data_IF_444621737185
#
_entry.id   IF_444621737185
#
_cell.length_a   1.000
_cell.length_b   1.000
_cell.length_c   1.000
_cell.angle_alpha   90.00
_cell.angle_beta   90.00
_cell.angle_gamma   90.00
#
_symmetry.space_group_name_H-M   'P 1'
#
loop_
_entity.id
_entity.type
_entity.pdbx_description
1 polymer ?
#
# COMPACT_ATOMS: atom_id res chain seq x y z
N UNK A 1 -43.21 -60.72 66.74
CA UNK A 1 -42.91 -59.65 67.33
C UNK A 1 -41.65 -58.88 66.23
N UNK A 2 -41.38 -57.99 65.87
CA UNK A 2 -40.69 -57.17 64.69
C UNK A 2 -39.27 -58.29 64.29
N UNK A 3 -38.67 -58.21 62.96
CA UNK A 3 -37.45 -58.40 62.85
C UNK A 3 -37.41 -56.74 61.73
N UNK A 4 -36.30 -56.00 62.15
CA UNK A 4 -35.63 -55.64 61.26
C UNK A 4 -34.59 -55.72 60.64
N UNK A 5 -34.31 -55.18 59.35
CA UNK A 5 -33.70 -55.33 58.41
C UNK A 5 -32.82 -54.31 57.58
N UNK A 6 -31.99 -53.74 58.32
CA UNK A 6 -30.69 -52.61 57.11
C UNK A 6 -30.43 -53.30 56.08
N UNK A 7 -30.47 -52.98 54.47
CA UNK A 7 -30.28 -53.31 53.53
C UNK A 7 -29.51 -51.61 53.53
N UNK A 8 -27.84 -51.68 52.98
CA UNK A 8 -27.44 -50.78 52.40
C UNK A 8 -27.30 -50.91 51.10
N UNK A 9 -27.84 -49.70 50.11
CA UNK A 9 -27.34 -49.66 48.68
C UNK A 9 -27.09 -48.78 48.28
N UNK A 10 -25.67 -47.84 48.13
CA UNK A 10 -24.72 -48.26 47.03
C UNK A 10 -24.87 -47.43 45.93
N UNK A 11 -23.90 -45.90 46.66
CA UNK A 11 -23.73 -44.60 46.29
C UNK A 11 -22.78 -44.54 44.78
N UNK A 12 -22.29 -45.78 44.36
CA UNK A 12 -21.77 -45.71 43.07
C UNK A 12 -22.31 -45.83 41.65
N UNK A 13 -23.71 -46.25 41.45
CA UNK A 13 -24.39 -45.92 40.55
C UNK A 13 -25.15 -44.59 40.24
N UNK A 14 -25.12 -43.44 41.14
CA UNK A 14 -25.86 -42.22 41.04
C UNK A 14 -24.82 -40.95 40.33
N UNK A 15 -23.43 -41.50 40.76
CA UNK A 15 -22.33 -40.47 40.73
C UNK A 15 -22.10 -40.83 39.37
N UNK A 16 -21.69 -42.18 38.74
CA UNK A 16 -21.71 -42.76 36.86
C UNK A 16 -22.46 -41.89 36.06
N UNK A 17 -24.14 -41.56 36.49
CA UNK A 17 -25.17 -41.41 36.03
C UNK A 17 -24.74 -39.11 36.04
N UNK A 18 -24.29 -38.55 36.76
CA UNK A 18 -24.03 -37.67 36.90
C UNK A 18 -22.26 -36.76 35.80
N UNK A 19 -21.88 -37.99 35.80
CA UNK A 19 -20.78 -37.72 35.23
C UNK A 19 -20.97 -37.94 33.92
N UNK A 20 -21.96 -38.80 33.10
CA UNK A 20 -22.09 -39.02 31.69
C UNK A 20 -22.98 -37.92 31.41
N UNK A 21 -23.80 -37.18 32.38
CA UNK A 21 -24.44 -35.82 32.01
C UNK A 21 -23.84 -34.47 31.70
N UNK A 22 -22.71 -34.19 32.40
CA UNK A 22 -21.96 -32.88 32.25
C UNK A 22 -20.77 -33.29 31.08
N UNK A 23 -20.31 -34.50 30.36
CA UNK A 23 -19.66 -34.49 29.04
C UNK A 23 -21.01 -34.58 27.49
N UNK A 24 -22.08 -34.30 27.96
CA UNK A 24 -23.01 -34.44 26.64
C UNK A 24 -23.72 -32.85 26.81
N UNK A 25 -23.18 -31.99 27.40
CA UNK A 25 -23.75 -30.96 27.57
C UNK A 25 -22.67 -29.76 27.31
N UNK A 26 -21.49 -30.26 26.83
CA UNK A 26 -20.33 -29.80 26.32
C UNK A 26 -20.40 -29.14 24.93
N UNK A 27 -21.74 -30.30 23.55
CA UNK A 27 -20.86 -30.14 22.83
C UNK A 27 -22.56 -29.57 21.40
N UNK A 28 -23.01 -28.22 22.70
CA UNK A 28 -23.91 -27.12 21.97
C UNK A 28 -23.75 -26.09 22.03
N UNK A 29 -22.91 -25.40 22.53
CA UNK A 29 -23.21 -23.85 22.15
C UNK A 29 -21.76 -24.07 21.26
N UNK A 30 -22.30 -24.10 19.51
CA UNK A 30 -21.54 -23.70 18.71
C UNK A 30 -20.78 -22.74 18.38
N UNK A 31 -19.60 -22.04 19.85
CA UNK A 31 -18.78 -20.91 18.81
C UNK A 31 -19.12 -21.42 17.70
N UNK A 32 -19.48 -20.84 16.34
CA UNK A 32 -19.26 -19.78 15.31
C UNK A 32 -17.89 -19.30 15.59
N UNK A 33 -16.65 -20.34 16.13
CA UNK A 33 -15.30 -19.91 15.46
C UNK A 33 -15.60 -19.21 14.10
N UNK A 34 -15.79 -17.99 13.41
CA UNK A 34 -16.01 -17.59 12.56
C UNK A 34 -14.59 -18.36 12.44
N UNK A 35 -14.39 -19.25 11.67
CA UNK A 35 -13.17 -19.68 10.79
C UNK A 35 -12.89 -18.73 9.77
N UNK A 36 -12.81 -17.49 9.90
CA UNK A 36 -11.70 -16.94 9.01
C UNK A 36 -11.30 -17.65 8.55
N UNK A 37 -11.62 -18.36 7.66
CA UNK A 37 -10.64 -19.34 6.45
C UNK A 37 -9.76 -18.77 6.07
N UNK A 38 -8.81 -18.20 6.89
CA UNK A 38 -7.61 -17.49 6.18
C UNK A 38 -7.79 -17.00 4.95
N UNK A 39 -8.74 -16.18 3.87
CA UNK A 39 -9.02 -16.27 2.58
C UNK A 39 -7.53 -15.65 2.43
N UNK A 40 -7.23 -16.40 1.46
CA UNK A 40 -5.55 -16.22 0.78
C UNK A 40 -5.54 -15.16 -0.10
N UNK A 41 -4.69 -14.58 0.25
CA UNK A 41 -3.77 -13.22 0.10
C UNK A 41 -2.70 -14.00 -0.78
N UNK A 42 -2.53 -13.41 -2.07
CA UNK A 42 -3.62 -12.43 -3.06
C UNK A 42 -4.76 -13.37 -3.68
N UNK A 43 -6.07 -12.76 -4.36
CA UNK A 43 -6.86 -13.64 -4.98
C UNK A 43 -6.14 -13.82 -6.58
N UNK A 44 -7.54 -14.76 -6.76
CA UNK A 44 -6.87 -15.04 -8.80
C UNK A 44 -7.61 -14.31 -9.53
N UNK A 45 -8.98 -13.50 -8.90
CA UNK A 45 -9.69 -12.48 -9.53
C UNK A 45 -9.68 -11.23 -9.24
N UNK A 46 -10.12 -10.20 -10.28
CA UNK A 46 -10.25 -8.93 -10.58
C UNK A 46 -11.22 -8.52 -9.52
N UNK A 47 -11.35 -7.28 -8.57
CA UNK A 47 -12.43 -6.97 -7.64
C UNK A 47 -14.24 -6.91 -8.40
N UNK A 48 -13.36 -6.52 -9.99
CA UNK A 48 -14.84 -5.87 -11.14
C UNK A 48 -15.50 -7.72 -11.55
N UNK A 49 -14.39 -8.79 -11.21
CA UNK A 49 -15.27 -9.97 -11.47
C UNK A 49 -15.71 -10.94 -10.25
N UNK A 50 -15.31 -10.21 -9.24
CA UNK A 50 -15.90 -10.55 -7.81
C UNK A 50 -17.02 -9.26 -7.65
N UNK A 51 -17.20 -8.96 -9.13
CA UNK A 51 -18.52 -7.96 -8.28
C UNK A 51 -18.79 -6.94 -7.58
N UNK A 52 -17.36 -6.67 -6.92
CA UNK A 52 -17.10 -5.73 -5.68
C UNK A 52 -17.24 -4.12 -5.70
N UNK A 53 -17.41 -4.14 -7.38
CA UNK A 53 -17.13 -2.83 -7.84
C UNK A 53 -19.31 -2.17 -7.98
N UNK A 54 -19.41 -2.10 -7.06
CA UNK A 54 -21.02 -1.48 -7.14
C UNK A 54 -21.06 -0.21 -6.30
N UNK A 55 -22.36 0.63 -6.55
CA UNK A 55 -22.72 1.77 -6.20
C UNK A 55 -22.87 2.53 -4.66
N UNK A 56 -23.18 0.90 -4.40
CA UNK A 56 -23.66 1.44 -2.64
C UNK A 56 -22.57 0.25 -1.80
N UNK A 57 -21.59 -0.01 -1.70
CA UNK A 57 -20.62 -0.96 -0.96
C UNK A 57 -20.73 -0.75 0.33
N UNK A 58 -21.25 -1.57 1.16
CA UNK A 58 -21.03 -2.05 2.64
C UNK A 58 -19.45 -2.06 3.58
N UNK A 59 -19.28 -1.30 4.18
CA UNK A 59 -18.38 -1.15 4.75
C UNK A 59 -17.45 -2.50 5.42
N UNK A 60 -18.09 -3.16 5.55
CA UNK A 60 -18.19 -4.89 6.44
C UNK A 60 -16.84 -5.35 5.34
N UNK A 61 -17.75 -5.63 3.96
CA UNK A 61 -16.91 -6.02 2.35
C UNK A 61 -15.50 -5.21 2.17
N UNK A 62 -15.69 -3.59 2.26
CA UNK A 62 -13.89 -2.87 2.21
C UNK A 62 -13.66 -3.63 2.81
N UNK A 63 -13.49 -3.47 4.42
CA UNK A 63 -12.52 -3.59 5.42
C UNK A 63 -12.01 -5.20 5.31
N UNK A 64 -13.09 -6.34 4.66
CA UNK A 64 -12.60 -7.69 4.52
C UNK A 64 -11.40 -7.70 2.98
N UNK A 65 -12.08 -6.86 1.70
CA UNK A 65 -11.20 -6.96 0.98
C UNK A 65 -10.03 -6.07 0.62
N UNK A 66 -10.46 -5.08 1.09
CA UNK A 66 -9.01 -4.08 0.79
C UNK A 66 -7.18 -4.41 0.51
N UNK A 67 -7.22 -5.36 1.02
CA UNK A 67 -6.08 -6.08 0.90
C UNK A 67 -5.92 -7.21 0.12
N UNK A 68 -7.25 -7.61 -0.52
CA UNK A 68 -7.10 -8.85 -1.93
C UNK A 68 -6.85 -8.34 -3.07
N UNK A 69 -5.57 -7.87 -3.28
CA UNK A 69 -5.89 -7.46 -4.61
C UNK A 69 -5.55 -8.91 -5.60
N UNK A 70 -5.74 -8.64 -6.90
CA UNK A 70 -5.62 -9.84 -7.79
C UNK A 70 -4.12 -10.06 -7.77
N UNK A 71 -3.84 -11.27 -7.69
CA UNK A 71 -1.96 -11.71 -7.87
C UNK A 71 -1.40 -11.80 -9.33
N UNK A 72 -2.22 -11.84 -10.30
CA UNK A 72 -2.16 -11.37 -11.78
C UNK A 72 -2.21 -9.61 -12.03
N UNK A 73 -1.27 -9.40 -11.30
CA UNK A 73 -1.01 -7.96 -11.73
C UNK A 73 -1.02 -6.92 -13.49
N UNK A 74 -2.05 -6.92 -13.61
CA UNK A 74 -2.26 -6.60 -15.35
C UNK A 74 -2.96 -5.00 -14.89
N UNK A 75 -2.42 -4.37 -16.02
CA UNK A 75 -2.86 -2.76 -16.38
C UNK A 75 -4.49 -2.90 -17.43
N UNK A 76 -5.59 -2.68 -16.62
CA UNK A 76 -6.49 -2.78 -16.88
C UNK A 76 -7.25 -1.44 -17.35
N UNK A 77 -6.04 -0.13 -17.44
CA UNK A 77 -6.50 0.93 -18.05
C UNK A 77 -5.78 1.41 -18.85
N UNK A 78 -5.75 2.08 -20.80
CA UNK A 78 -5.67 2.50 -21.59
C UNK A 78 -4.77 3.47 -21.48
N UNK A 79 -5.24 4.56 -20.75
CA UNK A 79 -4.54 5.78 -20.38
C UNK A 79 -3.14 5.71 -20.05
N UNK A 80 -2.83 6.97 -19.99
CA UNK A 80 -1.48 7.18 -19.22
C UNK A 80 -1.80 7.02 -17.65
N UNK A 81 -0.90 6.54 -16.52
CA UNK A 81 -1.33 6.44 -15.13
C UNK A 81 0.12 6.52 -14.75
N UNK A 82 0.02 7.88 -13.87
CA UNK A 82 1.00 8.99 -13.00
C UNK A 82 1.23 8.35 -11.86
N UNK A 83 1.87 7.83 -11.08
CA UNK A 83 1.73 7.37 -9.88
C UNK A 83 3.00 8.27 -9.01
N UNK A 84 2.41 9.03 -7.64
CA UNK A 84 2.90 9.93 -6.72
C UNK A 84 3.33 8.78 -5.55
N UNK A 85 5.54 9.03 -5.37
CA UNK A 85 5.54 8.08 -4.57
C UNK A 85 6.05 9.36 -2.92
N UNK A 86 6.00 9.23 -1.96
CA UNK A 86 6.21 10.01 -0.62
C UNK A 86 7.58 9.84 -0.17
N UNK A 87 8.77 10.32 0.46
CA UNK A 87 9.09 9.76 1.48
C UNK A 87 8.54 9.30 2.65
N UNK A 88 7.23 10.20 3.40
CA UNK A 88 6.76 10.14 4.66
C UNK A 88 5.87 9.03 4.47
N UNK A 89 5.27 8.58 2.92
CA UNK A 89 4.90 7.50 3.19
C UNK A 89 5.14 6.18 2.86
N UNK A 90 6.39 5.47 3.52
CA UNK A 90 6.99 5.03 2.52
C UNK A 90 6.25 3.32 2.17
N UNK A 91 4.99 2.99 2.50
CA UNK A 91 4.34 1.97 1.72
C UNK A 91 4.07 2.39 0.45
N UNK A 92 4.00 3.29 -0.15
CA UNK A 92 4.49 3.90 -1.59
C UNK A 92 5.37 3.06 -2.05
N UNK A 93 6.30 2.97 -1.50
CA UNK A 93 7.76 2.70 -2.95
C UNK A 93 7.07 1.19 -2.64
N UNK A 94 6.83 0.01 -1.68
CA UNK A 94 6.33 -0.92 -2.20
C UNK A 94 5.02 -1.03 -2.99
N UNK A 95 4.10 0.02 -2.91
CA UNK A 95 2.79 -0.89 -3.63
C UNK A 95 3.55 0.35 -5.20
N UNK A 96 4.44 0.63 -5.69
CA UNK A 96 4.85 1.66 -6.37
C UNK A 96 6.00 0.31 -7.28
N UNK A 97 6.26 -0.96 -6.56
CA UNK A 97 6.86 -2.10 -7.00
C UNK A 97 5.82 -3.21 -7.30
N UNK A 98 5.34 -3.00 -6.19
CA UNK A 98 4.31 -4.63 -6.89
C UNK A 98 3.34 -4.17 -7.74
N UNK A 99 2.89 -2.65 -8.25
CA UNK A 99 2.30 -2.24 -9.29
C UNK A 99 2.91 -1.77 -10.08
N UNK A 100 3.79 -1.80 -10.50
CA UNK A 100 4.35 -1.85 -11.35
C UNK A 100 4.30 -1.53 -12.90
N UNK A 101 3.83 -2.74 -13.24
CA UNK A 101 3.23 -3.32 -14.58
C UNK A 101 1.56 -2.47 -14.69
N UNK A 102 1.63 -1.67 -14.10
CA UNK A 102 -0.24 -0.86 -14.04
C UNK A 102 0.73 0.97 -14.66
N UNK A 103 1.70 1.18 -13.96
CA UNK A 103 2.17 2.80 -14.49
C UNK A 103 2.75 3.18 -15.66
N UNK A 104 2.45 3.66 -15.91
CA UNK A 104 3.48 4.32 -16.91
C UNK A 104 4.39 5.36 -16.68
N UNK A 105 4.18 6.19 -15.87
CA UNK A 105 5.50 7.05 -15.07
C UNK A 105 5.22 7.05 -13.52
N UNK A 106 6.11 7.27 -13.00
CA UNK A 106 6.39 7.31 -11.24
C UNK A 106 7.13 9.04 -10.92
N UNK A 107 6.63 9.75 -10.19
CA UNK A 107 6.87 11.04 -9.81
C UNK A 107 7.04 10.75 -7.87
N UNK A 108 8.39 10.49 -8.21
CA UNK A 108 8.88 10.37 -6.64
C UNK A 108 9.01 12.27 -6.08
N UNK A 109 8.59 12.50 -4.88
CA UNK A 109 8.43 13.76 -4.23
C UNK A 109 9.89 14.06 -3.34
N UNK A 110 10.41 14.35 -4.31
CA UNK A 110 12.27 14.61 -3.60
C UNK A 110 12.75 15.83 -3.59
N UNK A 111 12.39 16.35 -5.00
CA UNK A 111 13.33 17.55 -5.08
C UNK A 111 12.55 19.04 -4.78
N UNK A 112 13.39 20.23 -4.68
CA UNK A 112 12.95 21.47 -4.62
C UNK A 112 14.39 22.05 -4.88
N UNK A 113 13.64 22.95 -5.53
CA UNK A 113 14.22 23.85 -6.83
C UNK A 113 14.68 25.30 -5.68
N UNK A 114 15.58 25.80 -5.28
CA UNK A 114 15.48 27.48 -4.65
C UNK A 114 16.54 27.88 -5.68
N UNK A 115 15.79 29.59 -5.56
CA UNK A 115 17.01 30.15 -6.21
C UNK A 115 17.59 30.68 -4.99
N UNK A 116 19.12 31.07 -5.13
CA UNK A 116 20.03 31.58 -4.01
C UNK A 116 20.79 32.69 -4.46
N UNK A 117 20.04 33.65 -5.88
CA UNK A 117 20.74 34.99 -6.60
C UNK A 117 20.23 34.96 -7.91
N UNK A 118 20.70 35.82 -8.11
CA UNK A 118 20.66 36.25 -9.78
C UNK A 118 21.83 34.90 -10.74
N UNK A 119 20.69 34.38 -11.50
CA UNK A 119 21.35 33.16 -12.52
C UNK A 119 22.18 31.79 -11.37
N UNK A 120 21.56 31.65 -10.28
CA UNK A 120 21.96 30.58 -9.10
C UNK A 120 20.59 30.32 -8.61
N UNK A 121 20.89 28.81 -8.98
CA UNK A 121 20.06 27.65 -8.49
C UNK A 121 20.67 26.75 -8.01
N UNK A 122 20.13 26.27 -6.67
CA UNK A 122 20.20 24.70 -5.81
C UNK A 122 19.26 24.09 -6.27
N UNK A 123 19.43 22.48 -6.42
CA UNK A 123 18.34 21.65 -6.24
C UNK A 123 18.79 20.75 -5.25
N UNK A 124 17.90 20.12 -3.49
CA UNK A 124 17.74 19.82 -2.57
C UNK A 124 17.00 18.49 -3.02
N UNK A 125 17.19 17.91 -1.60
CA UNK A 125 16.37 16.56 -1.61
C UNK A 125 16.62 15.21 -2.35
N UNK A 126 18.01 15.38 -2.50
CA UNK A 126 18.97 14.20 -3.53
C UNK A 126 19.40 13.05 -2.60
N UNK A 127 19.47 13.35 -1.54
CA UNK A 127 19.71 12.36 -0.32
C UNK A 127 18.60 11.45 -0.06
N UNK A 128 17.28 11.51 -0.64
CA UNK A 128 16.18 10.76 -1.04
C UNK A 128 15.95 9.59 -1.92
N UNK A 129 16.83 10.13 -3.11
CA UNK A 129 16.94 9.16 -4.42
C UNK A 129 17.23 7.73 -4.01
N UNK A 130 16.73 7.02 -4.06
CA UNK A 130 17.36 5.84 -3.78
C UNK A 130 17.20 4.81 -5.29
N UNK A 131 18.51 4.60 -5.66
CA UNK A 131 19.03 4.05 -6.63
C UNK A 131 18.60 2.52 -6.58
N UNK A 132 18.52 1.53 -5.52
CA UNK A 132 18.10 -0.06 -5.63
C UNK A 132 17.04 0.56 -5.82
N UNK A 133 15.83 0.85 -5.11
CA UNK A 133 14.45 1.32 -5.52
C UNK A 133 13.69 1.17 -6.98
N UNK A 134 14.59 2.06 -7.55
CA UNK A 134 14.68 2.77 -8.70
C UNK A 134 14.71 1.39 -9.72
N UNK A 135 15.96 0.63 -9.49
CA UNK A 135 16.33 -0.57 -10.25
C UNK A 135 15.16 -1.60 -10.56
N UNK A 136 14.31 -1.61 -9.01
CA UNK A 136 13.51 -2.83 -8.84
C UNK A 136 12.67 -2.19 -9.29
N UNK A 137 12.04 -0.95 -9.35
CA UNK A 137 10.73 -0.71 -10.27
C UNK A 137 10.93 -1.20 -11.81
N UNK A 138 12.27 -0.60 -12.25
CA UNK A 138 12.41 -0.90 -13.67
C UNK A 138 12.39 -2.44 -13.82
N UNK A 139 13.06 -3.30 -12.76
CA UNK A 139 12.51 -4.89 -12.62
C UNK A 139 11.10 -5.09 -12.80
N UNK A 140 10.51 -4.32 -12.03
CA UNK A 140 8.59 -4.91 -12.90
C UNK A 140 8.41 -4.17 -13.50
N UNK A 141 8.77 -3.11 -14.27
CA UNK A 141 8.17 -2.79 -15.78
C UNK A 141 9.79 -1.93 -16.48
N UNK A 142 9.65 -2.17 -17.50
CA UNK A 142 11.09 -1.53 -18.46
C UNK A 142 10.88 -0.34 -18.59
N UNK A 143 9.97 -0.21 -19.27
CA UNK A 143 9.10 1.06 -19.76
C UNK A 143 8.79 2.24 -18.77
N UNK A 144 8.64 1.88 -17.57
CA UNK A 144 8.03 3.43 -16.84
C UNK A 144 9.12 4.25 -16.59
N UNK A 145 8.40 5.66 -17.04
CA UNK A 145 9.24 6.70 -16.69
C UNK A 145 9.50 6.95 -15.37
N UNK A 146 10.45 7.51 -14.87
CA UNK A 146 10.97 8.39 -13.13
C UNK A 146 10.80 9.56 -13.46
N UNK A 147 9.83 10.14 -12.90
CA UNK A 147 10.35 12.06 -13.10
C UNK A 147 9.71 12.00 -11.86
N UNK A 148 10.65 13.06 -10.90
CA UNK A 148 10.86 13.32 -9.80
C UNK A 148 9.88 14.32 -10.61
N UNK A 149 9.04 14.88 -9.01
CA UNK A 149 8.52 16.20 -8.85
C UNK A 149 9.59 17.22 -8.23
N UNK A 150 9.81 18.08 -9.08
CA UNK A 150 10.50 19.36 -9.39
C UNK A 150 9.43 20.15 -7.78
N UNK A 151 9.66 21.13 -6.84
CA UNK A 151 9.37 22.14 -6.10
C UNK A 151 9.54 23.75 -6.44
N UNK A 152 9.16 24.47 -6.94
CA UNK A 152 10.07 25.78 -6.65
C UNK A 152 9.63 25.98 -4.75
N UNK A 153 10.28 25.82 -4.32
CA UNK A 153 10.58 26.42 -3.06
C UNK A 153 11.04 27.52 -2.26
N UNK A 154 10.35 28.49 -1.82
CA UNK A 154 10.74 29.82 -1.12
C UNK A 154 11.01 31.11 -2.30
N UNK A 155 10.27 30.72 -3.32
CA UNK A 155 10.26 31.21 -4.47
C UNK A 155 9.11 32.69 -4.50
N UNK A 156 9.61 34.23 -3.94
CA UNK A 156 8.56 35.16 -3.97
C UNK A 156 8.32 35.45 -5.49
N UNK A 157 7.00 36.63 -5.48
CA UNK A 157 7.08 36.89 -6.82
C UNK A 157 7.97 37.38 -7.72
N UNK A 158 8.61 38.39 -7.29
CA UNK A 158 9.82 38.73 -7.58
C UNK A 158 10.78 37.92 -8.29
N UNK A 159 10.88 36.85 -7.71
CA UNK A 159 11.54 35.37 -8.29
C UNK A 159 11.51 35.31 -9.44
N UNK A 160 10.01 34.99 -9.70
CA UNK A 160 9.46 34.04 -11.03
C UNK A 160 9.10 35.88 -11.78
N UNK A 161 9.70 37.00 -11.97
CA UNK A 161 9.28 38.19 -12.11
C UNK A 161 11.05 37.89 -13.22
N UNK A 162 11.77 37.98 -13.17
CA UNK A 162 13.21 37.86 -12.68
C UNK A 162 13.28 37.13 -13.59
N UNK A 163 13.06 35.38 -13.48
CA UNK A 163 13.63 34.54 -13.94
C UNK A 163 12.71 34.14 -15.39
N UNK A 164 11.39 34.42 -15.64
CA UNK A 164 10.53 34.25 -16.80
C UNK A 164 10.86 35.62 -17.68
N UNK A 165 11.51 36.92 -16.89
CA UNK A 165 11.54 38.04 -17.79
C UNK A 165 12.93 37.76 -18.80
N UNK A 166 14.25 36.68 -18.19
CA UNK A 166 15.45 37.02 -18.81
C UNK A 166 15.22 35.37 -19.35
N UNK A 167 16.06 35.70 -20.74
CA UNK A 167 16.48 34.13 -21.38
C UNK A 167 17.56 33.57 -20.27
N UNK A 168 18.78 34.36 -20.19
CA UNK A 168 20.21 33.61 -19.48
C UNK A 168 19.58 33.00 -17.74
N UNK A 169 18.47 33.68 -17.17
CA UNK A 169 18.36 32.88 -16.04
C UNK A 169 17.28 31.85 -16.80
N UNK A 170 16.32 31.84 -17.20
CA UNK A 170 16.02 30.58 -17.89
C UNK A 170 16.84 29.40 -17.91
N UNK A 171 17.70 29.90 -18.94
CA UNK A 171 18.82 28.64 -19.38
C UNK A 171 19.64 28.37 -18.27
N UNK A 172 19.85 28.94 -17.31
CA UNK A 172 20.45 28.68 -15.82
C UNK A 172 20.06 27.72 -15.01
N UNK A 173 18.33 28.29 -14.84
CA UNK A 173 17.62 26.89 -14.40
C UNK A 173 17.36 25.63 -15.08
N UNK A 174 17.73 25.89 -16.77
CA UNK A 174 17.03 24.79 -17.46
C UNK A 174 18.21 23.81 -17.09
N UNK A 175 19.70 24.38 -17.59
CA UNK A 175 20.62 23.85 -16.64
C UNK A 175 20.97 22.88 -16.13
N UNK A 176 20.84 23.31 -14.69
CA UNK A 176 20.68 23.08 -13.17
C UNK A 176 19.67 21.78 -13.04
N UNK A 177 18.52 21.74 -13.78
CA UNK A 177 17.32 21.00 -13.93
C UNK A 177 17.68 19.11 -14.78
N UNK A 178 18.48 20.09 -15.82
CA UNK A 178 19.21 18.60 -16.60
C UNK A 178 20.35 18.41 -16.25
N UNK A 179 21.28 18.67 -15.37
CA UNK A 179 22.45 18.09 -14.64
C UNK A 179 21.95 17.48 -13.48
N UNK A 180 21.24 17.56 -13.04
CA UNK A 180 20.38 16.69 -11.78
C UNK A 180 19.96 15.77 -12.30
N UNK A 181 19.34 16.08 -13.90
CA UNK A 181 18.55 14.67 -14.07
C UNK A 181 19.16 13.96 -14.61
N UNK A 182 20.39 13.86 -15.39
CA UNK A 182 21.52 13.49 -15.83
C UNK A 182 22.17 12.11 -14.64
N UNK A 183 22.94 12.99 -13.77
CA UNK A 183 23.02 12.60 -12.46
C UNK A 183 22.76 11.72 -11.96
N UNK A 184 21.15 11.97 -11.69
CA UNK A 184 20.52 10.51 -10.51
C UNK A 184 19.63 9.89 -11.83
N UNK A 185 20.01 9.74 -13.43
CA UNK A 185 18.99 8.66 -14.39
C UNK A 185 17.81 8.65 -14.37
N UNK A 186 17.18 9.90 -14.05
CA UNK A 186 15.77 10.21 -13.78
C UNK A 186 15.40 10.41 -15.12
N UNK A 187 16.42 10.90 -16.48
CA UNK A 187 15.97 11.23 -17.40
C UNK A 187 16.69 10.13 -18.41
N UNK A 188 15.69 9.32 -18.99
CA UNK A 188 16.22 8.48 -19.95
C UNK A 188 15.39 9.53 -21.39
N UNK A 189 16.03 10.02 -21.56
CA UNK A 189 15.08 10.69 -22.92
C UNK A 189 15.75 9.69 -24.09
#
# INVERSE_FOLDING_TARGET
MFSRNYKKYNIQHTVLVHVLFCVSMVTLVGHKSMLFCAQSFPSDLLVVERGLVVSDPHWKDIVKEEKRYCAHVKKAFNGQVLGYVTPWNAHGYNIAKLFGPKLTSVSPVWLQLRRRGPETFDVSGLHDHDPGWVKALRKSNKKVRIVPRVLLDGWSYQDYMSVLGSEDEIEELASELVDVAKVNNCLHV
#
